data_IF_502395618137
#
_entry.id   IF_502395618137
#
_cell.length_a   1.000
_cell.length_b   1.000
_cell.length_c   1.000
_cell.angle_alpha   90.00
_cell.angle_beta   90.00
_cell.angle_gamma   90.00
#
_symmetry.space_group_name_H-M   'P 1'
#
loop_
_entity.id
_entity.type
_entity.pdbx_description
1 polymer ?
#
# COMPACT_ATOMS: atom_id res chain seq x y z
N UNK A 1 -14.32 5.03 8.37
CA UNK A 1 -13.90 4.54 7.53
C UNK A 1 -12.87 4.12 7.24
N UNK A 2 -11.82 3.05 7.00
CA UNK A 2 -10.56 2.22 7.43
C UNK A 2 -10.26 1.94 6.06
N UNK A 3 -8.91 2.49 5.85
CA UNK A 3 -7.98 2.45 4.45
C UNK A 3 -7.34 1.92 4.26
N UNK A 4 -6.73 0.94 3.58
CA UNK A 4 -4.92 0.50 3.41
C UNK A 4 -4.53 0.81 1.78
N UNK A 5 -3.26 1.19 2.70
CA UNK A 5 -2.67 2.11 1.39
C UNK A 5 -1.91 1.11 0.23
N UNK A 6 -1.87 1.40 -1.04
CA UNK A 6 -1.27 0.46 -1.49
C UNK A 6 0.51 0.99 -1.64
N UNK A 7 0.92 0.30 -1.99
CA UNK A 7 2.60 0.66 -1.98
C UNK A 7 2.84 2.29 -2.31
N UNK A 8 2.53 1.96 -3.53
CA UNK A 8 2.55 3.54 -3.79
C UNK A 8 2.23 4.90 -3.62
N UNK A 9 1.41 4.71 -2.19
CA UNK A 9 1.15 5.80 -1.67
C UNK A 9 2.54 5.98 -0.60
N UNK A 10 2.64 4.63 -0.26
CA UNK A 10 3.97 4.87 0.66
C UNK A 10 5.08 5.41 0.76
N UNK A 11 5.53 4.90 -1.18
CA UNK A 11 6.36 6.18 -1.81
C UNK A 11 6.31 7.25 -1.65
N UNK A 12 5.00 7.49 -2.27
CA UNK A 12 5.09 9.01 -2.09
C UNK A 12 5.21 10.05 -0.97
N UNK A 13 4.21 9.00 0.24
CA UNK A 13 4.60 9.77 1.25
C UNK A 13 5.94 10.44 1.87
N UNK A 14 7.13 9.18 2.03
CA UNK A 14 8.23 9.02 1.79
C UNK A 14 9.13 10.34 0.46
N UNK A 15 8.54 10.26 -0.34
CA UNK A 15 9.50 11.12 -1.54
C UNK A 15 9.05 12.35 -1.95
N UNK A 16 7.32 12.55 -1.83
CA UNK A 16 6.70 13.61 -2.14
C UNK A 16 5.24 14.10 -1.39
N UNK A 17 5.41 13.90 -0.23
CA UNK A 17 4.25 14.78 0.11
C UNK A 17 3.53 15.50 0.03
N UNK A 18 3.52 16.44 -0.71
CA UNK A 18 3.33 18.07 -1.09
C UNK A 18 2.79 17.81 -2.37
N UNK A 19 2.64 16.49 -3.11
CA UNK A 19 2.32 16.05 -4.81
C UNK A 19 0.73 15.71 -4.68
N UNK A 20 0.27 15.17 -3.47
CA UNK A 20 -1.17 14.41 -2.61
C UNK A 20 -2.21 15.50 -3.21
N UNK A 21 -3.27 14.92 -4.20
CA UNK A 21 -4.51 16.20 -4.74
C UNK A 21 -4.88 16.52 -3.46
N UNK A 22 -6.31 16.92 -3.98
CA UNK A 22 -6.85 17.62 -2.44
C UNK A 22 -7.80 16.59 -2.17
N UNK A 23 -8.19 15.99 -2.63
CA UNK A 23 -9.13 14.44 -2.28
C UNK A 23 -8.47 13.49 -1.93
N UNK A 24 -6.65 13.59 -1.94
CA UNK A 24 -6.24 12.10 -0.95
C UNK A 24 -6.04 12.60 0.12
N UNK A 25 -5.67 14.14 -0.09
CA UNK A 25 -5.16 14.64 1.26
C UNK A 25 -6.26 14.90 2.83
N UNK A 26 -7.67 14.86 1.99
CA UNK A 26 -8.72 14.75 2.88
C UNK A 26 -8.69 13.31 3.33
N UNK A 27 -8.91 12.51 2.56
CA UNK A 27 -8.86 10.92 3.40
C UNK A 27 -7.09 10.50 3.90
N UNK A 28 -6.27 11.16 3.66
CA UNK A 28 -5.30 11.01 4.38
C UNK A 28 -5.04 12.01 6.00
N UNK A 29 -5.17 13.32 5.97
CA UNK A 29 -5.76 13.88 6.98
C UNK A 29 -7.14 13.49 8.10
N UNK A 30 -8.22 13.36 7.23
CA UNK A 30 -8.99 13.12 8.03
C UNK A 30 -9.12 12.33 9.66
N UNK A 31 -9.33 12.51 10.51
CA UNK A 31 -9.16 11.95 11.85
C UNK A 31 -10.20 10.31 12.07
N UNK A 32 -11.21 10.49 11.21
CA UNK A 32 -11.92 9.84 11.60
C UNK A 32 -12.08 9.01 10.42
N UNK A 33 -10.86 8.62 9.07
CA UNK A 33 -10.42 7.60 8.72
C UNK A 33 -9.34 6.58 9.19
N UNK A 34 -9.10 5.25 9.65
CA UNK A 34 -8.31 4.84 10.07
C UNK A 34 -7.14 4.53 9.14
N UNK A 35 -6.20 4.57 8.62
CA UNK A 35 -4.92 4.55 8.07
C UNK A 35 -4.11 3.26 8.49
N UNK A 36 -4.02 2.07 7.42
CA UNK A 36 -3.43 1.15 7.49
C UNK A 36 -1.95 1.05 6.09
N UNK A 37 -0.90 0.24 7.05
CA UNK A 37 0.07 -0.18 5.72
C UNK A 37 0.39 -1.40 6.08
N UNK A 38 0.70 -2.22 4.74
CA UNK A 38 0.31 -4.15 5.64
C UNK A 38 1.71 -4.31 5.17
N UNK A 39 2.03 -5.18 6.08
CA UNK A 39 3.67 -5.65 6.46
C UNK A 39 3.99 -6.32 4.96
N UNK A 40 3.00 -6.85 4.00
CA UNK A 40 3.41 -6.99 2.06
C UNK A 40 3.88 -5.74 1.73
N UNK A 41 3.77 -4.11 1.67
CA UNK A 41 4.22 -3.39 1.03
C UNK A 41 5.60 -3.44 1.95
N UNK A 42 5.46 -3.42 3.59
CA UNK A 42 7.11 -3.00 3.30
C UNK A 42 8.11 -4.42 3.11
N UNK A 43 7.53 -5.33 2.92
CA UNK A 43 8.18 -6.32 2.21
C UNK A 43 8.82 -5.76 0.54
N UNK A 44 7.67 -5.39 0.09
CA UNK A 44 7.90 -5.16 -1.57
C UNK A 44 8.89 -4.10 -1.50
N UNK A 45 9.03 -3.31 -0.39
CA UNK A 45 9.88 -2.28 -0.29
C UNK A 45 11.28 -2.48 0.14
N UNK A 46 11.05 -3.53 0.68
CA UNK A 46 12.65 -3.99 0.83
C UNK A 46 13.00 -4.72 -0.25
N UNK A 47 12.33 -5.54 -0.63
CA UNK A 47 12.95 -6.35 -2.13
C UNK A 47 13.22 -5.07 -3.10
N UNK A 48 13.01 -4.01 -3.36
CA UNK A 48 13.46 -3.12 -4.11
C UNK A 48 14.36 -2.44 -3.34
N UNK A 49 14.24 -2.12 -2.05
CA UNK A 49 15.35 -1.29 -1.75
C UNK A 49 16.72 -1.97 -1.87
N UNK A 50 16.64 -3.39 -1.51
CA UNK A 50 18.09 -4.95 -2.16
C UNK A 50 17.99 -4.94 -3.53
N UNK A 51 17.37 -4.53 -4.11
CA UNK A 51 17.15 -4.70 -5.96
C UNK A 51 18.02 -3.71 -6.26
N UNK A 52 18.69 -4.17 -7.66
CA UNK A 52 19.62 -3.20 -8.37
C UNK A 52 19.74 -3.26 -9.57
N UNK A 53 19.67 -2.34 -10.37
CA UNK A 53 19.79 -1.93 -11.88
C UNK A 53 21.36 -2.39 -11.98
N UNK A 54 21.07 -2.50 -13.32
CA UNK A 54 22.48 -3.43 -13.81
C UNK A 54 23.51 -2.14 -13.99
N UNK A 55 23.50 -0.69 -13.96
CA UNK A 55 23.91 0.09 -13.06
C UNK A 55 24.57 0.48 -12.01
N UNK A 56 24.51 -0.56 -11.07
CA UNK A 56 24.53 -0.58 -10.03
C UNK A 56 24.17 0.51 -8.88
N UNK A 57 22.72 1.24 -9.17
CA UNK A 57 21.82 1.69 -8.68
C UNK A 57 21.08 1.07 -7.89
N UNK A 58 20.38 1.36 -6.71
CA UNK A 58 19.48 1.00 -6.03
C UNK A 58 17.84 1.12 -6.75
N UNK A 59 17.16 -0.10 -6.90
CA UNK A 59 15.69 0.20 -7.20
C UNK A 59 14.39 0.96 -6.47
N UNK A 60 15.03 1.12 -5.30
CA UNK A 60 14.62 2.53 -4.62
C UNK A 60 15.25 2.71 -3.36
N UNK A 61 15.50 4.03 -3.29
CA UNK A 61 16.27 4.88 -2.37
C UNK A 61 16.04 4.88 -0.68
N UNK A 62 14.76 3.94 -0.53
CA UNK A 62 13.99 4.18 0.92
C UNK A 62 14.01 2.72 1.45
N UNK A 63 15.16 3.03 2.72
CA UNK A 63 15.02 2.25 3.71
C UNK A 63 14.22 1.60 4.54
N UNK A 64 13.37 0.28 4.39
CA UNK A 64 12.06 -0.13 5.04
C UNK A 64 11.79 0.08 6.52
N UNK A 65 12.99 0.17 7.20
CA UNK A 65 13.22 0.33 8.46
C UNK A 65 12.81 2.05 8.44
N UNK A 66 13.15 2.97 7.98
CA UNK A 66 13.13 4.31 7.80
C UNK A 66 11.68 4.73 7.35
N UNK A 67 11.04 4.13 6.58
CA UNK A 67 9.44 3.81 5.87
C UNK A 67 8.49 3.63 7.23
N UNK A 68 8.69 2.55 8.15
CA UNK A 68 8.54 2.24 9.51
C UNK A 68 8.39 2.84 10.06
N UNK A 69 9.33 3.68 10.41
CA UNK A 69 9.40 4.64 11.47
C UNK A 69 8.76 6.41 10.88
N UNK A 70 8.45 6.80 9.75
CA UNK A 70 7.47 7.50 9.53
C UNK A 70 6.37 7.34 9.65
N UNK A 71 5.73 6.07 8.65
CA UNK A 71 4.41 5.68 9.02
C UNK A 71 3.88 5.38 11.06
N UNK A 72 5.10 5.24 11.70
CA UNK A 72 4.93 4.97 13.00
C UNK A 72 4.47 6.41 13.69
N UNK A 73 5.16 7.34 13.48
CA UNK A 73 4.81 9.12 13.90
C UNK A 73 3.58 9.35 13.02
N UNK A 74 3.00 8.91 12.21
CA UNK A 74 1.86 9.13 11.44
C UNK A 74 0.60 8.53 12.12
N UNK A 75 0.91 7.83 13.35
CA UNK A 75 -0.25 7.21 13.60
C UNK A 75 -1.04 5.69 12.43
N UNK A 76 0.10 5.15 11.78
CA UNK A 76 -0.33 4.48 10.75
C UNK A 76 -1.02 3.06 11.60
N UNK A 77 -1.73 2.36 11.06
CA UNK A 77 -1.93 0.90 11.70
C UNK A 77 -1.26 -0.31 11.07
N UNK A 78 -0.34 -0.78 11.32
CA UNK A 78 0.66 -2.07 10.53
C UNK A 78 -0.84 -3.14 10.37
N UNK A 79 -0.91 -3.76 9.17
CA UNK A 79 -1.08 -4.59 9.00
C UNK A 79 -0.62 -5.95 8.62
N UNK A 80 -0.78 -6.93 9.94
CA UNK A 80 0.24 -8.22 9.45
C UNK A 80 -0.24 -9.19 8.50
N UNK A 81 0.25 -9.49 7.65
CA UNK A 81 0.13 -10.25 7.14
C UNK A 81 0.02 -12.18 7.22
N UNK A 82 -1.47 -12.31 7.71
CA UNK A 82 -1.64 -13.84 7.65
C UNK A 82 -1.64 -15.05 6.96
N UNK A 83 -1.55 -16.22 7.58
CA UNK A 83 -2.04 -17.38 6.61
C UNK A 83 -3.39 -17.23 6.03
N UNK A 84 -4.51 -16.89 6.95
CA UNK A 84 -5.81 -16.56 6.19
C UNK A 84 -5.52 -15.74 4.94
N UNK A 85 -4.59 -14.66 4.98
CA UNK A 85 -4.37 -13.75 3.68
C UNK A 85 -3.50 -14.67 2.61
N UNK A 86 -2.96 -15.24 2.94
CA UNK A 86 -1.86 -15.78 2.06
C UNK A 86 -2.72 -17.11 1.21
N UNK A 87 -3.80 -17.84 2.06
CA UNK A 87 -4.60 -18.88 1.50
C UNK A 87 -6.38 -18.41 0.70
N UNK A 88 -6.16 -17.22 1.07
CA UNK A 88 -7.90 -16.52 0.40
C UNK A 88 -7.73 -16.39 -0.87
N UNK A 89 -8.82 -16.72 -1.57
CA UNK A 89 -9.08 -16.33 -2.71
C UNK A 89 -9.61 -15.04 -2.97
N UNK A 90 -9.08 -14.34 -3.50
CA UNK A 90 -9.54 -13.17 -4.11
C UNK A 90 -11.08 -12.93 -4.95
N UNK A 91 -12.05 -12.48 -4.41
CA UNK A 91 -13.77 -12.54 -4.71
C UNK A 91 -13.95 -11.96 -6.29
N UNK A 92 -13.10 -10.90 -6.51
CA UNK A 92 -13.45 -10.63 -7.76
C UNK A 92 -11.85 -10.35 -8.30
N UNK A 93 -11.08 -10.96 -9.17
CA UNK A 93 -10.44 -10.98 -9.54
C UNK A 93 -9.56 -10.04 -10.36
N UNK A 94 -8.50 -9.91 -10.48
CA UNK A 94 -7.66 -8.63 -11.33
C UNK A 94 -7.01 -8.98 -12.61
N UNK A 95 -6.92 -8.42 -13.50
CA UNK A 95 -6.30 -8.98 -14.91
C UNK A 95 -4.90 -9.09 -14.73
N UNK A 96 -4.13 -8.38 -14.54
CA UNK A 96 -2.54 -7.92 -14.41
C UNK A 96 -2.36 -9.13 -13.08
N UNK A 97 -1.41 -9.57 -13.48
CA UNK A 97 -0.61 -10.87 -11.93
C UNK A 97 0.44 -10.32 -11.49
N UNK A 98 0.33 -9.14 -11.25
CA UNK A 98 1.49 -8.13 -9.59
C UNK A 98 1.08 -8.90 -8.32
N UNK A 99 1.54 -9.59 -7.98
CA UNK A 99 1.01 -10.79 -6.34
C UNK A 99 1.02 -9.46 -5.37
N UNK A 100 1.86 -9.15 -5.62
CA UNK A 100 1.22 -7.76 -4.21
C UNK A 100 0.24 -7.37 -4.06
N UNK A 101 -0.03 -6.81 -5.51
CA UNK A 101 -1.29 -5.90 -5.55
C UNK A 101 -2.62 -7.13 -5.36
N UNK A 102 -2.45 -8.79 -5.74
CA UNK A 102 -3.32 -9.51 -5.30
C UNK A 102 -3.56 -9.26 -4.02
N UNK A 103 -2.70 -9.59 -3.20
CA UNK A 103 -2.28 -9.62 -2.03
C UNK A 103 -2.81 -8.28 -1.25
N UNK A 104 -2.61 -7.11 -1.38
CA UNK A 104 -2.97 -6.45 -0.49
C UNK A 104 -4.72 -6.49 -1.00
N UNK A 105 -5.43 -7.02 -1.82
CA UNK A 105 -7.09 -6.79 -2.25
C UNK A 105 -7.72 -7.90 -1.27
N UNK A 106 -6.77 -9.11 -1.27
CA UNK A 106 -7.05 -9.81 -0.46
C UNK A 106 -7.10 -9.88 0.99
N UNK A 107 -6.14 -8.41 1.94
CA UNK A 107 -6.27 -8.39 2.58
C UNK A 107 -7.56 -6.83 2.86
N UNK A 108 -7.31 -6.60 2.10
CA UNK A 108 -8.55 -5.54 2.08
C UNK A 108 -9.93 -6.24 2.30
N UNK A 109 -9.98 -7.35 1.39
CA UNK A 109 -11.32 -8.11 1.41
C UNK A 109 -11.72 -8.68 2.71
N UNK A 110 -10.66 -9.43 3.36
CA UNK A 110 -10.92 -9.81 4.71
C UNK A 110 -10.78 -9.53 5.82
N UNK A 111 -10.40 -8.17 5.81
CA UNK A 111 -10.50 -7.06 7.11
C UNK A 111 -10.93 -5.82 6.90
N UNK A 112 -11.78 -6.12 5.72
CA UNK A 112 -13.42 -5.19 5.71
C UNK A 112 -12.31 -3.90 5.03
N UNK A 113 -11.69 -3.47 4.56
CA UNK A 113 -11.05 -2.48 4.15
C UNK A 113 -11.13 -2.46 2.46
N UNK A 114 -10.88 -0.71 2.08
CA UNK A 114 -10.70 -0.27 0.87
C UNK A 114 -9.62 0.24 0.63
N UNK A 115 -8.81 -0.53 -0.18
CA UNK A 115 -7.40 -0.12 -0.69
C UNK A 115 -7.55 1.03 -1.84
N UNK A 116 -6.64 1.98 -0.95
CA UNK A 116 -6.29 3.39 -1.67
C UNK A 116 -5.37 3.10 -2.47
N UNK A 117 -6.04 3.61 -3.98
CA UNK A 117 -4.58 3.37 -4.93
C UNK A 117 -5.09 4.14 -6.44
N UNK A 118 -4.15 4.32 -7.17
CA UNK A 118 -3.58 5.04 -7.79
C UNK A 118 -3.67 4.53 -9.33
N UNK A 119 -3.22 3.13 -9.00
CA UNK A 119 -3.26 2.16 -10.44
C UNK A 119 -4.29 1.67 -11.10
N UNK A 120 -4.02 2.08 -12.37
CA UNK A 120 -4.92 2.40 -13.62
C UNK A 120 -6.04 0.72 -13.62
N UNK A 121 -4.75 -0.30 -13.65
CA UNK A 121 -4.86 -1.83 -13.39
C UNK A 121 -6.08 -2.06 -12.43
N UNK A 122 -6.01 -1.73 -10.70
CA UNK A 122 -7.02 -1.53 -10.47
C UNK A 122 -8.32 -0.76 -10.28
N UNK A 123 -8.16 0.41 -10.69
CA UNK A 123 -9.34 1.17 -10.82
C UNK A 123 -10.33 0.38 -11.30
N UNK A 124 -11.87 0.91 -9.88
CA UNK A 124 -12.75 -0.05 -10.88
C UNK A 124 -12.96 -1.50 -10.16
N UNK A 125 -12.14 -1.83 -9.07
CA UNK A 125 -12.02 -2.81 -8.70
C UNK A 125 -13.53 -2.48 -7.36
N UNK A 126 -14.29 -3.24 -6.96
CA UNK A 126 -14.85 -3.13 -5.29
C UNK A 126 -14.34 -2.66 -4.52
N UNK A 127 -13.05 -3.03 -4.36
CA UNK A 127 -12.21 -2.68 -3.37
C UNK A 127 -11.73 -1.60 -3.39
N UNK A 128 -11.22 -1.08 -4.22
CA UNK A 128 -10.48 0.25 -4.29
C UNK A 128 -11.22 1.30 -4.41
N UNK A 129 -10.62 2.49 -3.81
CA UNK A 129 -10.87 3.78 -3.48
C UNK A 129 -10.06 4.81 -4.15
N UNK A 130 -10.19 5.55 -5.28
CA UNK A 130 -9.19 6.27 -6.41
C UNK A 130 -10.18 7.45 -5.98
N UNK A 131 -9.58 8.38 -4.92
CA UNK A 131 -9.34 9.51 -5.17
C UNK A 131 -9.14 10.43 -6.35
#
# INVERSE_FOLDING_TARGET
MRVLLDTSYLYNLMAAPGAFSDAERLILTNQAVQIYASAVSIWEMRLKFQARYRSGGRKSPFDPHDVIAVLEDQDVIFLPMTVSHAARKLETPIAHKDPFDELLLVQAQEEGLKLLTADRQIIGHPLALTP
#
